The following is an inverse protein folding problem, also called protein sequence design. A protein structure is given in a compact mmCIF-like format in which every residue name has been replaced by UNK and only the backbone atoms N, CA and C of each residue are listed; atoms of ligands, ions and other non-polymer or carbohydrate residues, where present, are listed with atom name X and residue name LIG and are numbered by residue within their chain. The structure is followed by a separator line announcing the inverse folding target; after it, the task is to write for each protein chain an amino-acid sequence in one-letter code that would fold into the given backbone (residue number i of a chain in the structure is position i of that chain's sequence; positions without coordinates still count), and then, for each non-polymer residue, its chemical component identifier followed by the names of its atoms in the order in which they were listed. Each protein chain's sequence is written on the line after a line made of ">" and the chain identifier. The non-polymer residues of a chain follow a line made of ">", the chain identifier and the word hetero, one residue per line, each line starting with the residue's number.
data_IF_730884810185
#
_entry.id   IF_730884810185
#
_cell.length_a   1.000
_cell.length_b   1.000
_cell.length_c   1.000
_cell.angle_alpha   90.00
_cell.angle_beta   90.00
_cell.angle_gamma   90.00
#
_symmetry.space_group_name_H-M   'P 1'
#
loop_
_entity.id
_entity.type
_entity.pdbx_description
1 polymer ?
#
# COMPACT_ATOMS: atom_id res chain seq x y z
N UNK A 1 -5.61 1.33 9.58
CA UNK A 1 -6.42 2.21 10.36
C UNK A 1 -7.59 1.36 10.08
N UNK A 2 -8.74 1.58 11.19
CA UNK A 2 -9.78 1.44 11.70
C UNK A 2 -11.03 2.33 11.25
N UNK A 3 -12.06 2.10 10.48
CA UNK A 3 -12.85 3.00 10.51
C UNK A 3 -14.67 2.25 10.74
N UNK A 4 -14.96 3.32 11.15
CA UNK A 4 -16.29 3.19 12.15
C UNK A 4 -17.50 3.41 11.37
N UNK A 5 -18.30 1.62 11.41
CA UNK A 5 -19.60 1.81 10.57
C UNK A 5 -20.63 1.64 11.15
N UNK A 6 -21.69 2.54 11.30
CA UNK A 6 -23.05 1.95 11.69
C UNK A 6 -23.45 1.10 10.69
N UNK A 7 -24.29 0.29 11.60
CA UNK A 7 -25.38 -0.89 10.77
C UNK A 7 -26.52 -0.84 11.49
N UNK A 8 -27.89 -0.84 10.91
CA UNK A 8 -28.89 -0.76 11.43
C UNK A 8 -29.69 -2.25 11.54
N UNK A 9 -30.12 -2.36 12.85
CA UNK A 9 -30.19 -4.18 12.93
C UNK A 9 -31.59 -3.97 13.23
N UNK A 10 -32.43 -3.17 14.11
CA UNK A 10 -33.93 -2.93 13.79
C UNK A 10 -33.83 -2.04 13.58
N UNK A 11 -35.65 -1.45 13.34
CA UNK A 11 -35.91 -0.01 13.15
C UNK A 11 -35.68 1.05 14.25
N UNK A 12 -35.43 0.52 15.71
CA UNK A 12 -35.27 1.44 16.46
C UNK A 12 -33.80 1.32 17.36
N UNK A 13 -32.86 0.07 16.70
CA UNK A 13 -31.56 0.30 17.28
C UNK A 13 -30.50 0.03 16.15
N UNK A 14 -29.43 1.01 16.13
CA UNK A 14 -27.90 1.10 16.11
C UNK A 14 -27.00 0.78 16.05
N UNK A 15 -26.41 -0.20 15.38
CA UNK A 15 -25.07 -1.06 16.08
C UNK A 15 -23.91 -0.21 15.48
N UNK A 16 -22.54 0.20 16.51
CA UNK A 16 -21.63 0.49 15.78
C UNK A 16 -20.56 -0.76 15.36
N UNK A 17 -19.80 -0.97 14.47
CA UNK A 17 -18.88 -1.48 13.85
C UNK A 17 -17.53 -0.92 13.64
N UNK A 18 -16.45 -1.46 14.31
CA UNK A 18 -15.22 -0.99 13.71
C UNK A 18 -14.65 -2.34 12.84
N UNK A 19 -14.47 -1.61 11.64
CA UNK A 19 -14.15 -2.31 10.55
C UNK A 19 -12.83 -1.84 10.27
N UNK A 20 -11.60 -3.14 9.57
CA UNK A 20 -10.70 -2.72 9.06
C UNK A 20 -10.89 -2.07 7.48
N UNK A 21 -9.87 -0.70 7.58
CA UNK A 21 -9.99 -0.33 6.04
C UNK A 21 -8.55 0.34 6.06
N UNK A 22 -8.55 0.60 4.29
CA UNK A 22 -7.41 0.30 3.48
C UNK A 22 -7.56 1.46 2.92
N UNK A 23 -6.08 2.13 2.26
CA UNK A 23 -6.09 2.79 1.36
C UNK A 23 -6.05 2.27 -0.42
N UNK A 24 -6.85 0.92 -0.12
CA UNK A 24 -6.65 0.03 -1.52
C UNK A 24 -8.64 0.19 -1.17
N UNK A 25 -9.19 0.33 -0.33
CA UNK A 25 -10.45 -0.17 -0.51
C UNK A 25 -11.35 1.53 -1.07
N UNK A 26 -12.21 1.09 -2.03
CA UNK A 26 -13.05 2.10 -2.94
C UNK A 26 -13.23 3.05 -2.32
N UNK A 27 -14.26 2.74 -0.92
CA UNK A 27 -15.02 4.09 -0.08
C UNK A 27 -14.01 4.91 0.16
N UNK A 28 -12.28 4.42 1.08
CA UNK A 28 -11.36 5.02 1.51
C UNK A 28 -10.95 6.84 0.57
N UNK A 29 -11.03 6.59 -0.44
CA UNK A 29 -11.08 7.81 -1.22
C UNK A 29 -12.28 8.44 -1.89
N UNK A 30 -13.27 7.93 -1.21
CA UNK A 30 -14.44 8.48 -1.86
C UNK A 30 -14.90 10.07 -1.10
N UNK A 31 -15.03 10.75 -2.50
CA UNK A 31 -15.20 12.44 -2.07
C UNK A 31 -16.55 12.76 -3.08
N UNK A 32 -16.96 13.88 -2.51
CA UNK A 32 -18.31 14.17 -3.39
C UNK A 32 -18.08 14.35 -4.82
N UNK A 33 -16.57 14.63 -5.41
CA UNK A 33 -16.51 14.82 -6.74
C UNK A 33 -16.47 13.54 -7.11
N UNK A 34 -16.69 12.34 -6.48
CA UNK A 34 -16.59 10.73 -6.73
C UNK A 34 -15.23 10.16 -5.96
N UNK A 35 -15.11 9.15 -6.55
CA UNK A 35 -13.30 8.82 -6.64
C UNK A 35 -12.22 9.38 -7.55
N UNK A 36 -11.07 9.52 -6.90
CA UNK A 36 -10.39 10.09 -8.37
C UNK A 36 -9.46 8.65 -8.88
N UNK A 37 -9.65 7.39 -7.61
CA UNK A 37 -9.22 6.51 -8.15
C UNK A 37 -10.43 5.55 -8.69
N UNK A 38 -10.98 4.85 -9.89
CA UNK A 38 -12.12 4.31 -10.20
C UNK A 38 -11.85 2.79 -10.29
N UNK A 39 -10.61 2.18 -10.65
CA UNK A 39 -10.13 0.92 -10.76
C UNK A 39 -9.75 0.47 -9.49
N UNK A 40 -9.76 -1.27 -8.93
CA UNK A 40 -8.71 -1.52 -8.28
C UNK A 40 -7.11 -1.16 -8.84
N UNK A 41 -7.05 -1.62 -10.26
CA UNK A 41 -5.58 -1.25 -10.40
C UNK A 41 -5.24 -0.15 -10.83
N UNK A 42 -5.65 1.29 -10.51
CA UNK A 42 -5.34 2.20 -9.95
C UNK A 42 -4.76 2.69 -8.55
N UNK A 43 -5.77 2.17 -7.46
CA UNK A 43 -5.70 2.28 -6.07
C UNK A 43 -3.97 1.06 -6.04
N UNK A 44 -3.82 0.12 -6.31
CA UNK A 44 -3.03 -0.54 -6.42
C UNK A 44 -1.64 -0.17 -7.07
N UNK A 45 -2.16 0.61 -7.94
CA UNK A 45 -0.38 1.21 -8.15
C UNK A 45 -0.01 2.53 -7.59
N UNK A 46 -1.23 3.44 -7.09
CA UNK A 46 -1.03 4.33 -6.08
C UNK A 46 -0.08 4.04 -5.02
N UNK A 47 -0.63 2.41 -4.00
CA UNK A 47 0.02 1.87 -2.65
C UNK A 47 1.44 1.71 -3.10
N UNK A 48 2.13 0.95 -4.43
CA UNK A 48 3.15 0.96 -4.55
C UNK A 48 3.77 2.14 -5.10
N UNK A 49 3.23 2.93 -6.08
CA UNK A 49 4.04 4.04 -6.02
C UNK A 49 4.14 5.22 -5.04
N UNK A 50 3.03 5.25 -4.01
CA UNK A 50 4.47 6.16 -3.05
C UNK A 50 4.80 5.56 -2.05
N UNK A 51 4.85 4.64 -2.47
CA UNK A 51 6.22 3.49 -1.38
C UNK A 51 7.83 3.65 -1.67
N UNK A 52 7.35 3.46 -2.91
CA UNK A 52 8.82 3.15 -3.67
C UNK A 52 9.10 4.00 -4.86
N UNK A 53 8.56 5.38 -5.37
CA UNK A 53 8.60 6.29 -6.34
C UNK A 53 8.76 7.51 -5.81
N UNK A 54 7.40 8.28 -5.26
CA UNK A 54 6.88 9.45 -4.64
C UNK A 54 7.31 9.44 -3.46
N UNK A 55 7.95 8.83 -2.43
CA UNK A 55 8.10 9.19 -1.18
C UNK A 55 9.78 9.73 -1.18
N UNK A 56 10.38 8.42 -2.01
CA UNK A 56 11.99 8.25 -2.06
C UNK A 56 12.03 9.64 -2.74
N UNK A 57 11.75 9.96 -3.76
CA UNK A 57 11.75 11.81 -4.47
C UNK A 57 11.65 12.58 -3.73
N UNK A 58 10.65 12.24 -2.56
CA UNK A 58 10.15 13.74 -1.94
C UNK A 58 11.02 13.74 -0.53
N UNK A 59 11.59 12.69 -0.20
CA UNK A 59 12.31 12.25 1.50
C UNK A 59 14.03 12.18 0.94
N UNK A 60 14.54 12.79 0.40
CA UNK A 60 15.83 12.57 -0.51
C UNK A 60 16.49 11.13 -0.39
N UNK A 61 15.95 10.39 -1.23
CA UNK A 61 15.73 9.08 -1.48
C UNK A 61 16.09 8.01 -0.34
N UNK A 62 15.12 8.12 1.42
CA UNK A 62 14.53 7.25 2.03
C UNK A 62 13.22 6.24 1.32
N UNK A 63 13.40 5.39 1.78
CA UNK A 63 11.76 4.69 1.16
C UNK A 63 11.37 4.29 2.44
N UNK A 64 9.97 4.34 2.02
CA UNK A 64 8.59 3.96 3.28
C UNK A 64 8.65 2.64 3.11
N UNK A 65 9.29 1.92 2.49
CA UNK A 65 9.03 0.47 2.76
C UNK A 65 10.46 -0.03 3.46
N UNK A 66 10.72 -0.67 4.32
CA UNK A 66 11.42 -1.00 4.85
C UNK A 66 11.75 -2.55 5.28
N UNK A 67 10.81 -3.28 4.12
CA UNK A 67 10.82 -5.08 3.76
C UNK A 67 10.18 -5.73 4.77
N UNK A 68 9.27 -5.35 5.97
CA UNK A 68 8.89 -5.78 7.20
C UNK A 68 7.61 -6.79 6.41
N UNK A 69 7.54 -7.13 5.44
CA UNK A 69 6.81 -8.87 4.33
C UNK A 69 5.31 -8.29 5.45
N UNK A 70 4.98 -7.61 6.03
CA UNK A 70 3.38 -7.35 6.58
C UNK A 70 2.38 -7.22 4.80
N UNK A 71 2.88 -7.14 3.84
CA UNK A 71 2.15 -6.55 2.49
C UNK A 71 2.12 -7.96 1.78
N UNK A 72 2.45 -8.86 2.27
CA UNK A 72 2.36 -10.34 1.86
C UNK A 72 1.66 -11.37 2.61
N UNK A 73 1.96 -11.14 3.96
CA UNK A 73 0.70 -11.78 5.02
C UNK A 73 0.12 -11.64 4.76
N UNK A 74 -0.81 -10.48 4.44
CA UNK A 74 -1.97 -9.32 4.24
C UNK A 74 -2.83 -9.60 2.89
N UNK A 75 -2.03 -10.14 2.10
CA UNK A 75 -2.48 -10.11 0.47
C UNK A 75 -3.28 -10.95 0.46
N UNK A 76 -4.76 -11.70 0.02
CA UNK A 76 -4.97 -12.58 0.10
C UNK A 76 -5.12 -13.10 -1.61
N UNK A 77 -4.06 -12.45 -2.15
CA UNK A 77 -3.46 -12.87 -3.97
C UNK A 77 -1.93 -13.34 -3.79
N UNK A 78 -1.60 -13.10 -2.75
CA UNK A 78 -0.18 -13.25 -2.64
C UNK A 78 0.57 -12.40 -3.37
N UNK A 79 0.39 -10.97 -4.10
CA UNK A 79 1.16 -10.05 -4.79
C UNK A 79 2.68 -9.65 -4.03
N UNK A 80 3.16 -10.08 -4.89
CA UNK A 80 4.93 -10.17 -4.15
C UNK A 80 5.49 -8.32 -4.33
N UNK A 81 5.93 -7.61 -3.57
CA UNK A 81 6.29 -5.92 -3.90
C UNK A 81 7.66 -6.26 -4.46
N UNK A 82 8.75 -7.08 -4.17
CA UNK A 82 9.86 -7.05 -4.48
C UNK A 82 9.82 -7.70 -6.17
N UNK A 83 8.64 -8.90 -6.32
CA UNK A 83 8.89 -9.10 -7.87
C UNK A 83 8.38 -7.33 -8.92
N UNK A 84 7.50 -6.88 -7.99
CA UNK A 84 7.27 -5.43 -8.96
C UNK A 84 8.45 -4.72 -8.69
N UNK A 85 9.02 -4.17 -7.72
CA UNK A 85 10.10 -3.37 -7.38
C UNK A 85 11.01 -3.53 -8.88
N UNK A 86 10.99 -5.18 -9.34
CA UNK A 86 12.29 -5.60 -10.42
C UNK A 86 11.12 -5.41 -11.17
N UNK A 87 10.36 -5.89 -12.05
CA UNK A 87 9.23 -5.09 -12.64
C UNK A 87 9.52 -3.97 -13.26
N UNK A 88 9.41 -2.50 -12.56
CA UNK A 88 9.42 -1.68 -12.67
C UNK A 88 10.83 -0.99 -13.09
N UNK A 89 11.62 -1.53 -13.19
CA UNK A 89 13.39 -1.12 -12.70
C UNK A 89 14.03 0.38 -11.90
N UNK A 90 12.78 0.15 -11.16
CA UNK A 90 13.09 1.78 -10.38
C UNK A 90 14.64 1.08 -9.76
N UNK A 91 15.19 0.22 -9.79
CA UNK A 91 16.85 -0.39 -9.54
C UNK A 91 17.76 1.08 -10.79
N UNK A 92 17.08 1.10 -11.43
CA UNK A 92 18.32 1.80 -12.47
C UNK A 92 18.38 3.24 -12.34
N UNK A 93 17.68 3.99 -10.52
CA UNK A 93 18.46 5.60 -10.58
C UNK A 93 18.77 5.17 -8.98
N UNK A 94 19.11 4.02 -8.33
CA UNK A 94 19.66 4.38 -7.45
C UNK A 94 21.17 4.32 -7.38
N UNK A 95 21.63 5.08 -6.73
CA UNK A 95 22.89 5.32 -6.00
C UNK A 95 23.35 3.99 -5.55
N UNK A 96 24.63 3.60 -5.93
CA UNK A 96 25.32 2.51 -4.90
C UNK A 96 25.00 2.13 -3.85
N UNK A 97 24.37 3.31 -2.70
CA UNK A 97 24.20 3.12 -1.34
C UNK A 97 23.05 2.17 -1.26
N UNK A 98 22.10 1.81 -2.15
CA UNK A 98 20.92 0.90 -1.95
C UNK A 98 21.46 -0.27 -2.75
N UNK A 99 22.25 -0.47 -3.14
CA UNK A 99 22.61 -2.15 -3.52
C UNK A 99 23.18 -2.81 -2.24
N UNK A 100 23.93 -2.06 -1.69
CA UNK A 100 24.62 -2.32 0.05
C UNK A 100 23.87 -2.75 1.08
N UNK A 101 22.35 -2.19 0.69
CA UNK A 101 21.13 -2.85 1.75
C UNK A 101 20.46 -3.58 1.23
N UNK A 102 20.37 -3.89 -0.21
CA UNK A 102 19.16 -4.74 -1.16
C UNK A 102 19.66 -6.48 -0.72
N UNK A 103 21.29 -6.00 -0.81
CA UNK A 103 21.90 -7.39 -0.11
C UNK A 103 21.58 -8.53 0.71
N UNK A 104 21.44 -7.57 1.98
CA UNK A 104 20.86 -8.25 3.15
C UNK A 104 19.19 -8.26 3.26
N UNK A 105 18.41 -8.02 2.22
CA UNK A 105 17.17 -8.27 2.13
C UNK A 105 16.92 -9.21 1.73
N UNK A 106 17.71 -9.65 0.23
CA UNK A 106 17.70 -11.01 -0.68
C UNK A 106 18.15 -12.34 0.00
N UNK A 107 19.28 -12.09 0.77
CA UNK A 107 20.26 -12.72 1.44
C UNK A 107 19.34 -13.33 2.84
N UNK A 108 18.41 -13.56 3.19
CA UNK A 108 18.80 -14.22 4.29
C UNK A 108 18.54 -15.92 3.93
N UNK A 109 18.64 -17.24 4.50
CA UNK A 109 18.59 -18.47 4.01
C UNK A 109 16.85 -18.98 4.16
#
# INVERSE_FOLDING_TARGET
>A
RSDIRDYQETEERMQRYRCWDSCMAKDFTLMAHGSPRKTKVERFRQRYMHKLVYFPENNEGEYACVGCGRCLQKCPVQLNIVKVAKTFKICLILSPAMLSRLSDIICIP
#
